data_IF_596860595916
#
_entry.id   IF_596860595916
#
_cell.length_a   1.000
_cell.length_b   1.000
_cell.length_c   1.000
_cell.angle_alpha   90.00
_cell.angle_beta   90.00
_cell.angle_gamma   90.00
#
_symmetry.space_group_name_H-M   'P 1'
#
loop_
_entity.id
_entity.type
_entity.pdbx_description
1 polymer ?
#
# COMPACT_ATOMS: atom_id res chain seq x y z
N UNK A 1 37.06 -34.23 -20.43
CA UNK A 1 37.16 -33.45 -19.10
C UNK A 1 36.34 -31.95 -18.39
N UNK A 2 36.07 -33.03 -17.18
CA UNK A 2 34.74 -31.83 -17.01
C UNK A 2 34.68 -30.50 -16.04
N UNK A 3 33.75 -29.73 -16.97
CA UNK A 3 33.56 -28.13 -15.97
C UNK A 3 33.44 -28.14 -15.13
N UNK A 4 33.34 -28.14 -13.46
CA UNK A 4 33.20 -28.35 -12.72
C UNK A 4 32.57 -27.03 -12.27
N UNK A 5 30.96 -27.42 -11.79
CA UNK A 5 30.03 -26.42 -11.76
C UNK A 5 30.65 -25.76 -10.51
N UNK A 6 31.56 -24.39 -10.14
CA UNK A 6 31.37 -23.54 -9.33
C UNK A 6 30.06 -23.54 -8.89
N UNK A 7 29.61 -23.63 -8.08
CA UNK A 7 28.46 -23.73 -6.96
C UNK A 7 28.97 -22.92 -5.86
N UNK A 8 28.55 -21.23 -6.43
CA UNK A 8 28.24 -20.31 -5.28
C UNK A 8 27.85 -20.72 -3.83
N UNK A 9 28.89 -21.06 -3.06
CA UNK A 9 28.79 -20.93 -1.79
C UNK A 9 28.43 -19.95 -1.20
N UNK A 10 26.88 -19.38 -0.81
CA UNK A 10 26.31 -18.52 -0.06
C UNK A 10 26.27 -19.17 1.04
N UNK A 11 27.08 -18.48 1.63
CA UNK A 11 27.23 -18.28 3.50
C UNK A 11 25.83 -17.90 3.95
N UNK A 12 25.16 -18.37 4.90
CA UNK A 12 23.91 -17.86 5.38
C UNK A 12 24.45 -16.51 6.29
N UNK A 13 25.27 -16.58 6.79
CA UNK A 13 25.49 -15.17 7.37
C UNK A 13 26.12 -14.16 6.57
N UNK A 14 26.54 -14.64 5.04
CA UNK A 14 26.60 -13.05 4.21
C UNK A 14 25.60 -12.79 4.18
N UNK A 15 24.60 -13.36 3.39
CA UNK A 15 22.95 -13.37 3.28
C UNK A 15 22.26 -12.61 4.34
N UNK A 16 22.76 -12.84 5.55
CA UNK A 16 22.26 -12.03 6.48
C UNK A 16 22.62 -10.60 6.57
N UNK A 17 24.02 -10.61 6.73
CA UNK A 17 24.99 -9.10 6.66
C UNK A 17 24.26 -8.36 5.63
N UNK A 18 23.83 -9.05 4.63
CA UNK A 18 23.29 -8.53 3.00
C UNK A 18 21.79 -7.70 3.33
N UNK A 19 21.20 -8.62 4.02
CA UNK A 19 19.62 -7.90 4.53
C UNK A 19 19.33 -6.97 5.15
N UNK A 20 20.73 -7.33 6.17
CA UNK A 20 20.89 -6.35 7.18
C UNK A 20 20.93 -5.04 7.18
N UNK A 21 22.16 -4.83 6.06
CA UNK A 21 22.92 -3.72 5.58
C UNK A 21 21.59 -2.98 4.51
N UNK A 22 20.78 -3.54 3.85
CA UNK A 22 19.63 -2.81 3.01
C UNK A 22 18.70 -2.76 3.84
N UNK A 23 18.48 -2.95 5.13
CA UNK A 23 17.26 -2.67 5.74
C UNK A 23 17.98 -1.12 6.59
N UNK A 24 19.19 -1.25 6.85
CA UNK A 24 19.60 -0.21 7.42
C UNK A 24 19.28 0.84 6.77
N UNK A 25 20.11 0.73 5.68
CA UNK A 25 19.87 1.76 4.61
C UNK A 25 18.49 2.64 4.01
N UNK A 26 17.33 1.72 4.15
CA UNK A 26 16.04 1.82 4.40
C UNK A 26 15.49 2.57 5.84
N UNK A 27 15.75 1.85 6.63
CA UNK A 27 15.55 2.59 8.18
C UNK A 27 16.05 3.85 8.10
N UNK A 28 17.58 4.36 7.53
CA UNK A 28 17.76 5.50 7.81
C UNK A 28 17.51 6.62 6.80
N UNK A 29 16.71 6.06 5.73
CA UNK A 29 16.18 6.98 4.68
C UNK A 29 14.70 7.12 4.97
N UNK A 30 13.78 6.22 6.03
CA UNK A 30 12.49 6.80 6.54
C UNK A 30 12.92 7.86 7.27
N UNK A 31 14.20 7.83 8.15
CA UNK A 31 14.33 8.64 9.03
C UNK A 31 14.33 9.83 8.87
N UNK A 32 15.28 9.98 8.07
CA UNK A 32 15.68 11.26 7.37
C UNK A 32 14.60 12.10 6.30
N UNK A 33 13.32 11.32 5.97
CA UNK A 33 12.94 11.66 5.51
C UNK A 33 11.37 12.10 6.22
N UNK A 34 11.31 11.59 7.17
CA UNK A 34 10.42 11.82 8.45
C UNK A 34 11.05 13.24 9.27
N UNK A 35 12.19 13.85 9.26
CA UNK A 35 12.55 15.02 10.40
C UNK A 35 12.56 15.54 9.31
N UNK A 36 12.09 16.10 7.51
CA UNK A 36 12.69 16.90 6.92
C UNK A 36 11.35 17.74 6.07
N UNK A 37 11.42 19.14 6.65
CA UNK A 37 10.48 19.84 5.38
C UNK A 37 10.91 19.75 3.94
N UNK A 38 11.97 19.36 3.79
CA UNK A 38 12.84 19.03 1.97
C UNK A 38 12.13 17.55 1.78
N UNK A 39 11.70 18.01 0.54
CA UNK A 39 11.87 16.88 -0.28
C UNK A 39 12.90 16.32 -0.84
N UNK A 40 13.86 16.74 -1.04
CA UNK A 40 15.04 16.01 -1.26
C UNK A 40 16.35 15.30 -0.46
N UNK A 41 16.12 13.98 -0.38
CA UNK A 41 17.02 12.89 0.21
C UNK A 41 18.63 13.07 -0.91
N UNK A 42 19.73 13.28 -0.57
CA UNK A 42 20.84 13.17 -1.56
C UNK A 42 21.01 11.64 -0.68
N UNK A 43 21.34 10.82 -1.88
CA UNK A 43 22.49 9.63 -1.81
C UNK A 43 23.59 9.93 -0.84
N UNK A 44 24.89 10.84 -0.95
CA UNK A 44 25.75 11.08 -0.01
C UNK A 44 25.41 11.51 1.53
N UNK A 45 24.31 12.08 1.31
CA UNK A 45 23.83 12.19 3.30
C UNK A 45 23.48 11.05 3.68
N UNK A 46 22.39 9.78 2.95
CA UNK A 46 22.20 8.91 3.42
C UNK A 46 23.35 8.01 3.89
N UNK A 47 24.11 7.63 2.77
CA UNK A 47 25.32 7.05 2.93
C UNK A 47 26.05 7.26 4.26
N UNK A 48 26.33 8.27 4.68
CA UNK A 48 26.96 9.12 5.58
C UNK A 48 25.92 8.53 6.86
N UNK A 49 24.56 8.94 6.85
CA UNK A 49 23.78 8.82 7.77
C UNK A 49 24.02 7.14 8.14
N UNK A 50 23.57 6.41 6.95
CA UNK A 50 23.72 4.97 7.41
C UNK A 50 24.88 4.08 7.76
N UNK A 51 26.12 4.93 7.89
CA UNK A 51 27.37 4.11 8.04
C UNK A 51 28.11 3.52 6.94
N UNK A 52 27.64 3.52 5.81
CA UNK A 52 27.96 3.06 4.26
C UNK A 52 28.56 4.05 3.36
N UNK A 53 29.10 3.36 2.26
CA UNK A 53 29.97 4.29 1.42
C UNK A 53 28.91 4.51 0.09
N UNK A 54 28.82 5.30 -0.55
CA UNK A 54 27.59 5.54 -1.75
C UNK A 54 27.61 4.38 -2.89
N UNK A 55 28.79 4.21 -3.04
CA UNK A 55 29.22 2.57 -3.75
C UNK A 55 27.98 1.69 -3.26
N UNK A 56 27.95 1.73 -1.80
CA UNK A 56 27.03 0.65 -1.32
C UNK A 56 25.68 1.01 -1.17
N UNK A 57 25.28 1.75 -1.08
CA UNK A 57 23.98 2.42 -1.66
C UNK A 57 23.61 1.95 -2.98
N UNK A 58 24.32 2.27 -3.95
CA UNK A 58 23.78 2.16 -5.61
C UNK A 58 23.65 0.97 -5.78
N UNK A 59 24.58 -0.24 -5.23
CA UNK A 59 24.60 -1.62 -5.53
C UNK A 59 23.33 -2.26 -4.40
N UNK A 60 23.03 -1.68 -3.31
CA UNK A 60 21.30 -2.32 -2.83
C UNK A 60 20.09 -1.61 -3.60
N UNK A 61 20.52 -0.50 -3.93
CA UNK A 61 19.24 0.70 -5.25
C UNK A 61 19.85 1.55 -6.41
N UNK A 62 20.23 0.94 -7.01
CA UNK A 62 20.80 1.59 -8.17
C UNK A 62 20.26 2.62 -8.83
N UNK A 63 18.97 3.02 -8.53
CA UNK A 63 18.09 4.01 -9.12
C UNK A 63 17.73 4.82 -7.45
N UNK A 64 17.49 5.81 -7.67
CA UNK A 64 16.77 6.99 -6.54
C UNK A 64 15.11 5.85 -6.65
N UNK A 65 14.43 5.60 -7.54
CA UNK A 65 13.44 5.09 -7.85
C UNK A 65 13.32 3.71 -7.10
N UNK A 66 14.47 3.05 -7.31
CA UNK A 66 14.29 2.10 -6.67
C UNK A 66 14.31 1.87 -4.78
N UNK A 67 14.97 2.86 -4.51
CA UNK A 67 14.88 3.13 -3.30
C UNK A 67 13.53 3.61 -2.19
N UNK A 68 13.29 4.30 -3.54
CA UNK A 68 11.79 4.71 -2.64
C UNK A 68 10.62 4.08 -3.47
N UNK A 69 10.77 3.15 -3.86
CA UNK A 69 10.21 1.92 -4.03
C UNK A 69 10.12 0.77 -2.79
N UNK A 70 11.35 0.71 -2.73
CA UNK A 70 11.99 -0.05 -1.25
C UNK A 70 11.34 0.54 -0.19
N UNK A 71 11.23 1.78 -0.17
CA UNK A 71 10.47 3.01 1.10
C UNK A 71 8.98 2.43 1.03
N UNK A 72 8.45 2.68 -0.21
CA UNK A 72 6.95 2.62 0.04
C UNK A 72 6.56 0.90 0.34
N UNK A 73 6.94 0.19 0.31
CA UNK A 73 6.99 -1.28 0.49
C UNK A 73 6.96 -1.17 1.79
N UNK A 74 8.16 -0.94 2.47
CA UNK A 74 7.98 -1.12 4.00
C UNK A 74 7.02 -0.33 4.84
N UNK A 75 6.74 0.92 3.93
CA UNK A 75 5.78 1.23 4.70
C UNK A 75 3.91 0.91 4.56
N UNK A 76 4.09 0.24 3.51
CA UNK A 76 3.00 -0.45 3.39
C UNK A 76 2.92 -1.73 3.91
N UNK A 77 3.71 -2.79 4.53
CA UNK A 77 3.86 -3.49 5.17
C UNK A 77 3.84 -3.18 6.70
N UNK A 78 4.44 -2.44 7.53
CA UNK A 78 4.21 -1.65 8.29
C UNK A 78 2.38 -0.78 8.52
N UNK A 79 1.75 -0.18 7.86
CA UNK A 79 0.63 -0.21 7.64
C UNK A 79 -0.44 -1.40 7.97
N UNK A 80 0.11 -2.45 6.97
CA UNK A 80 -1.08 -3.62 6.70
C UNK A 80 -0.52 -5.00 7.53
N UNK A 81 0.53 -4.60 8.34
CA UNK A 81 0.58 -5.94 9.37
C UNK A 81 0.05 -6.77 9.61
N UNK A 82 -0.07 -7.87 9.53
CA UNK A 82 -1.68 -8.71 10.18
C UNK A 82 -2.78 -8.57 9.91
N UNK A 83 -3.25 -7.72 8.83
CA UNK A 83 -4.32 -7.56 8.12
C UNK A 83 -4.14 -8.10 6.83
N UNK A 84 -5.28 -8.81 6.66
CA UNK A 84 -5.45 -9.77 5.29
C UNK A 84 -7.05 -9.83 5.20
N UNK A 85 -7.96 -8.77 5.00
CA UNK A 85 -9.08 -8.63 4.47
C UNK A 85 -9.63 -9.30 3.48
N UNK A 86 -10.53 -10.33 3.82
CA UNK A 86 -11.07 -11.26 2.45
C UNK A 86 -12.47 -10.52 2.32
N UNK A 87 -13.29 -9.26 3.06
CA UNK A 87 -14.45 -9.37 2.52
C UNK A 87 -14.56 -8.03 3.14
N UNK A 88 -15.55 -6.91 2.62
CA UNK A 88 -15.66 -5.81 2.81
C UNK A 88 -15.83 -5.03 4.36
N UNK A 89 -16.28 -5.93 4.80
CA UNK A 89 -16.45 -5.85 6.43
C UNK A 89 -15.25 -6.00 6.93
N UNK A 90 -14.51 -6.73 6.98
CA UNK A 90 -13.23 -6.56 6.97
C UNK A 90 -12.28 -5.76 6.83
N UNK A 91 -12.55 -5.63 5.65
CA UNK A 91 -11.58 -4.42 4.88
C UNK A 91 -12.14 -3.03 6.18
N UNK A 92 -13.37 -2.69 5.89
CA UNK A 92 -14.08 -1.74 7.09
C UNK A 92 -13.47 -1.43 8.66
N UNK A 93 -13.92 -2.82 8.95
CA UNK A 93 -13.06 -3.15 10.12
C UNK A 93 -11.57 -2.63 10.86
N UNK A 94 -10.94 -3.12 8.98
CA UNK A 94 -9.49 -2.69 9.61
C UNK A 94 -8.60 -1.28 9.57
N UNK A 95 -9.60 -0.28 8.69
CA UNK A 95 -9.17 1.07 8.86
C UNK A 95 -8.69 1.87 9.83
N UNK A 96 -9.48 1.88 10.98
CA UNK A 96 -8.91 2.42 11.94
C UNK A 96 -7.34 1.95 12.85
N UNK A 97 -7.05 0.95 12.74
CA UNK A 97 -5.86 0.12 12.61
C UNK A 97 -5.03 0.66 11.57
N UNK A 98 -5.61 0.80 10.30
CA UNK A 98 -4.83 1.16 8.89
C UNK A 98 -4.39 2.55 9.09
N UNK A 99 -4.91 3.38 9.60
CA UNK A 99 -5.18 4.70 10.06
C UNK A 99 -4.47 5.07 10.81
N UNK A 100 -4.60 4.55 12.14
CA UNK A 100 -3.63 4.83 12.91
C UNK A 100 -2.07 5.02 12.72
N UNK A 101 -1.81 3.42 12.12
CA UNK A 101 -0.39 3.08 11.66
C UNK A 101 0.12 3.92 10.67
N UNK A 102 -0.85 4.31 10.00
CA UNK A 102 -0.97 5.38 9.06
C UNK A 102 -0.21 6.90 9.42
N UNK A 103 -0.91 7.22 10.61
CA UNK A 103 0.16 8.70 11.81
C UNK A 103 1.28 8.18 12.04
N UNK A 104 1.64 6.95 12.47
CA UNK A 104 3.24 6.85 13.20
C UNK A 104 4.07 7.34 11.97
N UNK A 105 3.55 7.06 10.52
CA UNK A 105 4.87 7.08 9.44
C UNK A 105 4.11 8.21 8.21
N UNK A 106 3.70 9.38 8.91
CA UNK A 106 3.04 10.64 8.37
C UNK A 106 3.95 11.26 7.76
N UNK A 107 5.14 11.33 8.41
CA UNK A 107 6.10 12.38 7.22
C UNK A 107 6.64 11.89 6.47
N UNK A 108 6.46 10.78 6.05
CA UNK A 108 6.93 9.41 5.13
C UNK A 108 5.71 9.59 4.26
N UNK A 109 5.13 9.09 4.24
CA UNK A 109 3.30 9.24 3.47
C UNK A 109 3.20 10.87 3.01
N UNK A 110 3.30 11.77 3.46
CA UNK A 110 3.78 13.36 3.36
C UNK A 110 4.53 13.76 2.21
N UNK A 111 5.72 13.21 2.27
CA UNK A 111 7.05 13.26 1.10
C UNK A 111 6.66 12.26 0.15
N UNK A 112 5.80 11.00 0.41
CA UNK A 112 5.76 10.41 -0.85
C UNK A 112 4.13 10.95 -1.82
N UNK A 113 3.67 11.71 -1.18
CA UNK A 113 2.75 12.53 -1.80
C UNK A 113 3.72 13.69 -2.80
N UNK A 114 4.25 14.43 -2.28
CA UNK A 114 4.78 15.46 -2.71
C UNK A 114 6.38 15.23 -3.05
N UNK A 115 6.26 14.40 -3.53
CA UNK A 115 7.37 13.60 -5.03
C UNK A 115 7.11 12.75 -5.88
N UNK A 116 6.99 13.46 -7.31
CA UNK A 116 7.15 12.98 -8.47
C UNK A 116 7.59 11.45 -8.16
N UNK A 117 8.24 11.11 -7.52
CA UNK A 117 9.03 9.57 -7.90
C UNK A 117 8.05 8.26 -7.11
N UNK A 118 7.29 9.23 -6.29
CA UNK A 118 6.59 8.36 -5.10
C UNK A 118 5.51 7.91 -6.10
N UNK A 119 4.80 8.66 -6.82
CA UNK A 119 3.44 8.32 -7.81
C UNK A 119 3.70 6.85 -8.78
N UNK A 120 5.00 7.27 -9.51
CA UNK A 120 4.97 5.96 -10.62
C UNK A 120 5.51 4.56 -10.03
N UNK A 121 4.12 4.18 -10.64
CA UNK A 121 4.33 2.33 -10.45
C UNK A 121 4.65 1.36 -9.48
N UNK A 122 3.97 1.94 -8.46
CA UNK A 122 4.55 1.16 -7.11
C UNK A 122 4.29 -0.28 -7.36
N UNK A 123 4.90 -0.98 -6.81
CA UNK A 123 4.88 -2.57 -6.72
C UNK A 123 3.38 -2.75 -5.65
N UNK A 124 3.27 -1.91 -4.52
CA UNK A 124 2.49 -2.11 -3.63
C UNK A 124 1.26 -1.65 -4.30
N UNK A 125 1.05 -0.71 -5.08
CA UNK A 125 -0.36 -0.16 -5.44
C UNK A 125 -0.86 -1.64 -6.78
N UNK A 126 -0.08 -2.13 -7.62
CA UNK A 126 -0.63 -3.72 -7.58
C UNK A 126 -1.40 -4.22 -6.87
N UNK A 127 -0.19 -4.89 -5.73
CA UNK A 127 -0.63 -6.07 -4.60
C UNK A 127 -2.01 -5.33 -3.82
N UNK A 128 -1.77 -4.46 -3.75
CA UNK A 128 -3.17 -3.58 -3.23
C UNK A 128 -4.63 -4.07 -3.98
N UNK A 129 -4.34 -3.50 -5.15
CA UNK A 129 -5.16 -3.15 -6.15
C UNK A 129 -5.89 -4.92 -6.23
N UNK A 130 -4.94 -6.00 -6.69
CA UNK A 130 -5.14 -7.04 -6.39
C UNK A 130 -5.80 -7.73 -5.51
N UNK A 131 -5.53 -7.08 -4.37
CA UNK A 131 -6.44 -7.37 -2.99
C UNK A 131 -7.68 -6.70 -2.78
N UNK A 132 -8.12 -5.55 -3.15
CA UNK A 132 -9.41 -5.32 -3.26
C UNK A 132 -10.11 -5.67 -4.44
N UNK A 133 -9.64 -6.21 -5.66
CA UNK A 133 -10.37 -7.11 -6.15
C UNK A 133 -11.02 -8.41 -6.01
N UNK A 134 -10.08 -9.06 -4.59
CA UNK A 134 -10.42 -10.11 -4.37
C UNK A 134 -11.60 -9.91 -3.10
N UNK A 135 -11.83 -8.20 -2.41
CA UNK A 135 -12.30 -8.09 -1.49
C UNK A 135 -13.59 -7.91 -2.23
N UNK A 136 -13.71 -7.90 -2.77
CA UNK A 136 -14.74 -7.22 -3.86
C UNK A 136 -15.63 -7.53 -4.69
N UNK A 137 -15.27 -8.61 -5.70
CA UNK A 137 -15.53 -9.54 -6.06
C UNK A 137 -16.56 -11.05 -5.69
N UNK A 138 -16.04 -11.12 -4.91
CA UNK A 138 -16.74 -12.22 -4.11
C UNK A 138 -18.56 -12.20 -4.01
N UNK A 139 -18.81 -10.96 -3.97
CA UNK A 139 -20.13 -10.97 -4.10
C UNK A 139 -20.75 -9.70 -5.30
N UNK A 140 -20.38 -9.62 -6.19
CA UNK A 140 -20.30 -8.80 -7.13
C UNK A 140 -20.91 -9.29 -8.86
N UNK A 141 -21.63 -9.49 -9.01
CA UNK A 141 -21.69 -10.12 -10.59
C UNK A 141 -22.15 -9.11 -11.61
N UNK A 142 -22.49 -7.86 -11.43
CA UNK A 142 -22.72 -7.07 -12.29
C UNK A 142 -21.08 -6.35 -12.69
N UNK A 143 -20.53 -6.35 -13.85
CA UNK A 143 -19.28 -6.05 -14.43
C UNK A 143 -18.76 -5.00 -14.17
N UNK A 144 -20.09 -3.99 -14.18
CA UNK A 144 -19.67 -2.29 -14.17
C UNK A 144 -18.98 -2.26 -12.04
N UNK A 145 -19.77 -2.87 -11.71
CA UNK A 145 -19.47 -2.68 -10.07
C UNK A 145 -18.34 -3.71 -9.95
N UNK A 146 -17.85 -4.61 -10.46
CA UNK A 146 -16.83 -5.13 -10.38
C UNK A 146 -15.43 -4.68 -10.93
N UNK A 147 -15.92 -3.63 -11.66
CA UNK A 147 -14.97 -2.83 -12.35
C UNK A 147 -14.46 -1.81 -10.85
N UNK A 148 -15.58 -0.99 -11.01
CA UNK A 148 -15.72 0.48 -10.29
C UNK A 148 -15.56 -0.29 -8.45
N UNK A 149 -15.73 -0.73 -7.80
CA UNK A 149 -16.00 -1.24 -6.68
C UNK A 149 -14.12 -1.35 -6.17
N UNK A 150 -13.24 -1.72 -6.49
CA UNK A 150 -12.35 -1.70 -6.10
C UNK A 150 -11.43 -0.50 -5.74
N UNK A 151 -12.23 0.07 -7.26
CA UNK A 151 -11.35 1.68 -7.28
C UNK A 151 -11.70 2.23 -6.06
N UNK A 152 -12.78 2.23 -5.95
CA UNK A 152 -13.60 3.08 -4.77
C UNK A 152 -13.03 2.82 -3.52
N UNK A 153 -13.07 1.23 -2.84
CA UNK A 153 -12.72 0.70 -2.01
C UNK A 153 -11.11 1.29 -1.28
N UNK A 154 -10.16 1.45 -2.89
CA UNK A 154 -8.96 1.79 -2.78
C UNK A 154 -8.60 3.46 -2.35
N UNK A 155 -9.55 4.11 -2.93
CA UNK A 155 -9.86 5.81 -2.11
C UNK A 155 -9.91 5.23 -1.30
N UNK A 156 -11.01 4.78 -0.61
CA UNK A 156 -11.69 5.24 0.68
C UNK A 156 -10.72 4.02 1.88
N UNK A 157 -10.14 3.49 1.43
CA UNK A 157 -8.94 2.88 2.21
C UNK A 157 -7.68 3.15 2.29
N UNK A 158 -7.73 4.44 1.41
CA UNK A 158 -5.86 5.18 1.45
C UNK A 158 -5.44 5.74 2.22
N UNK A 159 -4.60 5.27 2.83
CA UNK A 159 -4.23 6.43 4.31
C UNK A 159 -3.87 8.01 3.53
N UNK A 160 -3.78 8.15 2.71
CA UNK A 160 -3.16 9.96 1.67
C UNK A 160 -4.33 10.16 1.80
N UNK A 161 -5.40 9.44 1.49
CA UNK A 161 -6.86 10.54 1.32
C UNK A 161 -7.57 10.59 2.75
N UNK A 162 -7.20 9.59 3.90
CA UNK A 162 -6.93 9.63 5.55
C UNK A 162 -6.66 11.34 5.45
N UNK A 163 -4.80 11.21 4.79
CA UNK A 163 -4.04 12.53 5.78
C UNK A 163 -5.14 13.67 4.77
N UNK A 164 -5.19 13.50 3.52
CA UNK A 164 -6.08 14.70 2.72
C UNK A 164 -7.66 15.36 4.10
N UNK A 165 -8.02 14.00 4.22
CA UNK A 165 -9.24 14.75 4.80
C UNK A 165 -9.36 15.16 6.29
N UNK A 166 -8.33 14.69 6.67
CA UNK A 166 -7.27 15.23 8.24
C UNK A 166 -7.31 16.90 8.22
N UNK A 167 -5.96 16.96 7.09
CA UNK A 167 -5.83 18.09 6.56
C UNK A 167 -6.32 19.47 5.84
N UNK A 168 -7.25 19.01 5.58
CA UNK A 168 -8.54 20.18 4.90
C UNK A 168 -9.70 20.19 5.28
N UNK A 169 -10.13 19.18 6.31
CA UNK A 169 -11.58 19.03 6.56
C UNK A 169 -11.25 19.07 8.19
N UNK A 170 -10.14 18.94 8.42
CA UNK A 170 -9.67 19.30 10.43
C UNK A 170 -10.52 18.12 11.23
N UNK A 171 -10.62 16.69 10.22
CA UNK A 171 -11.50 15.94 10.73
C UNK A 171 -10.75 15.00 11.64
N UNK A 172 -10.82 14.52 12.91
CA UNK A 172 -10.31 13.80 13.71
C UNK A 172 -9.82 11.92 12.83
N UNK A 173 -9.02 11.69 13.06
CA UNK A 173 -8.53 10.15 12.34
C UNK A 173 -9.10 9.24 12.34
N UNK A 174 -10.12 8.92 13.88
CA UNK A 174 -11.12 8.22 13.97
C UNK A 174 -12.26 8.37 13.05
N UNK A 175 -13.25 9.81 13.25
CA UNK A 175 -14.32 9.88 12.32
C UNK A 175 -14.00 9.77 10.86
N UNK A 176 -12.60 10.18 9.82
CA UNK A 176 -12.46 9.85 8.78
C UNK A 176 -12.43 8.17 8.73
N UNK A 177 -11.92 7.34 9.58
CA UNK A 177 -12.08 5.99 9.40
C UNK A 177 -13.00 5.25 9.47
N UNK A 178 -14.37 5.92 10.52
CA UNK A 178 -15.69 5.18 10.81
C UNK A 178 -16.37 5.86 9.36
N UNK A 179 -16.07 7.19 8.91
CA UNK A 179 -16.71 7.75 7.60
C UNK A 179 -16.36 6.75 6.30
N UNK A 180 -15.17 6.48 6.29
CA UNK A 180 -14.71 5.86 5.21
C UNK A 180 -14.65 4.16 5.47
N UNK A 181 -15.23 3.44 6.56
CA UNK A 181 -15.56 2.02 6.94
C UNK A 181 -17.20 2.11 6.41
N UNK A 182 -18.58 3.37 6.88
CA UNK A 182 -18.92 3.09 6.38
C UNK A 182 -19.85 3.54 5.15
N UNK A 183 -18.68 4.09 4.63
CA UNK A 183 -18.31 3.97 2.75
C UNK A 183 -18.40 2.93 1.95
N UNK A 184 -17.38 2.11 2.44
CA UNK A 184 -17.71 0.74 2.38
C UNK A 184 -18.23 -0.01 2.21
N UNK A 185 -18.87 -0.25 3.62
CA UNK A 185 -19.85 -1.26 3.82
C UNK A 185 -21.50 -1.07 2.91
N UNK A 186 -21.85 0.78 2.72
CA UNK A 186 -22.88 1.19 1.61
C UNK A 186 -22.44 0.59 0.25
N UNK A 187 -20.98 1.35 -0.18
CA UNK A 187 -20.73 0.73 -1.52
C UNK A 187 -21.38 -0.88 -1.83
N UNK A 188 -20.53 -1.73 -1.14
CA UNK A 188 -20.81 -2.74 -0.99
C UNK A 188 -21.68 -3.67 -0.85
N UNK A 189 -22.81 -3.50 0.46
CA UNK A 189 -24.15 -3.65 -0.08
C UNK A 189 -25.04 -3.09 -0.91
N UNK A 190 -25.04 -2.02 -1.75
CA UNK A 190 -25.53 -1.61 -2.62
C UNK A 190 -25.12 -2.48 -4.00
N UNK A 191 -23.75 -2.53 -4.36
CA UNK A 191 -23.46 -3.69 -5.50
C UNK A 191 -23.81 -4.97 -5.28
N UNK A 192 -23.51 -5.80 -4.09
CA UNK A 192 -24.87 -6.59 -4.32
C UNK A 192 -26.52 -6.67 -4.09
N UNK A 193 -26.79 -5.76 -3.52
CA UNK A 193 -28.36 -5.84 -3.70
C UNK A 193 -28.55 -5.82 -5.13
N UNK A 194 -27.97 -5.06 -6.37
CA UNK A 194 -28.55 -5.01 -7.13
C UNK A 194 -28.88 -6.19 -8.16
N UNK A 195 -28.02 -7.51 -7.64
CA UNK A 195 -28.16 -8.81 -8.23
C UNK A 195 -29.55 -9.31 -7.74
N UNK A 196 -30.05 -8.94 -6.33
CA UNK A 196 -31.48 -9.85 -6.05
C UNK A 196 -32.63 -9.26 -6.82
N UNK A 197 -32.56 -7.96 -6.97
CA UNK A 197 -33.58 -7.43 -8.19
C UNK A 197 -33.79 -7.79 -9.40
N UNK A 198 -32.48 -7.48 -9.78
CA UNK A 198 -32.46 -8.14 -11.01
C UNK A 198 -32.82 -10.39 -11.54
N UNK A 199 -32.75 -10.96 -10.44
CA UNK A 199 -32.90 -12.26 -10.09
C UNK A 199 -34.51 -12.34 -10.13
N UNK A 200 -35.22 -11.38 -9.01
CA UNK A 200 -36.73 -11.48 -8.99
C UNK A 200 -37.44 -10.79 -10.35
N UNK A 201 -36.68 -10.05 -10.74
CA UNK A 201 -37.42 -9.80 -12.35
C UNK A 201 -37.65 -10.53 -13.45
N UNK A 202 -37.03 -11.70 -13.18
CA UNK A 202 -36.73 -12.65 -14.62
C UNK A 202 -37.97 -13.57 -14.28
N UNK A 203 -39.26 -12.71 -13.94
CA UNK A 203 -40.58 -13.76 -14.12
C UNK A 203 -41.64 -13.18 -14.87
N UNK A 204 -40.96 -13.40 -16.55
CA UNK A 204 -41.68 -13.01 -17.81
C UNK A 204 -43.20 -13.72 -17.53
N UNK A 205 -44.40 -13.61 -17.14
CA UNK A 205 -45.23 -14.20 -18.03
C UNK A 205 -45.17 -14.75 -19.13
N UNK A 206 -45.85 -16.20 -19.46
CA UNK A 206 -45.68 -16.84 -20.55
C UNK A 206 -46.78 -16.42 -21.24
N UNK A 207 -46.95 -16.12 -22.92
CA UNK A 207 -47.85 -15.73 -23.81
C UNK A 207 -48.91 -16.90 -23.45
N UNK A 208 -50.12 -16.15 -23.85
CA UNK A 208 -50.96 -17.40 -23.68
C UNK A 208 -51.36 -17.86 -25.24
#
# INVERSE_FOLDING_TARGET
>A
MSIAEKRAYRSPLRQQQVAATRERILRTCAELVAQRTSLDVSIPQLARAAGVSQPTVYRYFPTKRDLFGALATLQFEHVTAGLDPHTPDELAAALPTIFARALEVEGLLRWTLATPLGSTGRPTSKRRLEMLHRVSTAQVDDPKAAEYLPRLLLLLSSPMAALYWKDYLGLPIDTIAHTAAWGIRTLAAHAGARLQQAGSNSGLPEPA
#
